data_IF_684658037327
#
_entry.id   IF_684658037327
#
_cell.length_a   1.000
_cell.length_b   1.000
_cell.length_c   1.000
_cell.angle_alpha   90.00
_cell.angle_beta   90.00
_cell.angle_gamma   90.00
#
_symmetry.space_group_name_H-M   'P 1'
#
loop_
_entity.id
_entity.type
_entity.pdbx_description
1 polymer ?
#
# COMPACT_ATOMS: atom_id res chain seq x y z
N UNK A 1 19.97 -23.02 29.22
CA UNK A 1 18.58 -22.63 28.67
C UNK A 1 19.51 -22.96 26.91
N UNK A 2 19.35 -24.02 25.93
CA UNK A 2 19.54 -24.73 25.00
C UNK A 2 19.35 -23.72 23.75
N UNK A 3 19.99 -23.20 23.00
CA UNK A 3 20.17 -22.62 21.90
C UNK A 3 19.69 -24.17 21.04
N UNK A 4 18.24 -23.66 20.35
CA UNK A 4 18.14 -24.68 18.92
C UNK A 4 18.39 -23.90 17.57
N UNK A 5 19.37 -24.61 17.12
CA UNK A 5 19.94 -24.46 16.04
C UNK A 5 18.77 -25.22 15.14
N UNK A 6 18.33 -25.00 14.37
CA UNK A 6 17.39 -25.24 13.49
C UNK A 6 18.31 -25.80 12.03
N UNK A 7 18.32 -26.92 12.26
CA UNK A 7 19.51 -28.00 11.24
C UNK A 7 17.98 -28.10 10.25
N UNK A 8 18.07 -27.08 8.93
CA UNK A 8 17.68 -27.46 7.52
C UNK A 8 18.18 -29.33 7.35
N UNK A 9 17.20 -30.09 7.65
CA UNK A 9 17.20 -31.79 7.03
C UNK A 9 17.12 -31.40 5.67
N UNK A 10 17.71 -31.73 4.87
CA UNK A 10 18.07 -32.03 3.53
C UNK A 10 17.38 -33.16 2.72
N UNK A 11 16.44 -33.90 3.35
CA UNK A 11 15.83 -35.02 3.00
C UNK A 11 14.43 -35.23 2.41
N UNK A 12 14.35 -34.01 1.88
CA UNK A 12 12.61 -34.01 1.04
C UNK A 12 12.98 -33.45 -0.82
N UNK A 13 14.16 -33.38 -1.27
CA UNK A 13 14.29 -33.40 -2.68
C UNK A 13 14.90 -34.35 -3.36
N UNK A 14 13.86 -35.09 -3.57
CA UNK A 14 13.82 -36.92 -4.26
C UNK A 14 14.37 -36.60 -5.79
N UNK A 15 15.68 -35.81 -5.80
CA UNK A 15 16.49 -35.84 -7.50
C UNK A 15 17.87 -36.64 -6.74
N UNK A 16 18.29 -37.65 -8.02
CA UNK A 16 19.02 -37.62 -8.18
C UNK A 16 20.45 -36.80 -7.98
N UNK A 17 21.66 -36.90 -7.16
CA UNK A 17 22.24 -35.76 -6.85
C UNK A 17 23.07 -35.41 -8.00
N UNK A 18 23.13 -36.52 -9.06
CA UNK A 18 23.90 -35.99 -10.19
C UNK A 18 23.22 -35.39 -11.04
N UNK A 19 21.92 -35.33 -10.95
CA UNK A 19 21.05 -34.97 -11.88
C UNK A 19 20.89 -33.26 -11.48
N UNK A 20 20.96 -33.23 -10.47
CA UNK A 20 21.09 -31.66 -9.75
C UNK A 20 22.51 -30.95 -9.69
N UNK A 21 23.24 -31.80 -9.64
CA UNK A 21 24.47 -31.41 -10.18
C UNK A 21 24.53 -30.73 -11.58
N UNK A 22 24.10 -31.61 -12.70
CA UNK A 22 24.35 -31.16 -14.19
C UNK A 22 23.45 -30.52 -14.28
N UNK A 23 22.53 -30.37 -13.88
CA UNK A 23 21.12 -28.71 -13.70
C UNK A 23 22.18 -27.49 -13.39
N UNK A 24 22.42 -27.69 -12.10
CA UNK A 24 23.52 -26.38 -11.91
C UNK A 24 24.26 -26.15 -12.87
N UNK A 25 25.37 -27.03 -13.21
CA UNK A 25 26.53 -26.84 -13.79
C UNK A 25 25.57 -25.83 -15.35
N UNK A 26 24.78 -26.54 -15.94
CA UNK A 26 24.06 -25.92 -16.90
C UNK A 26 23.50 -24.19 -16.26
N UNK A 27 23.05 -24.00 -15.01
CA UNK A 27 22.28 -22.76 -14.98
C UNK A 27 23.56 -21.93 -15.24
N UNK A 28 24.78 -22.23 -14.10
CA UNK A 28 26.18 -21.45 -14.20
C UNK A 28 26.84 -20.99 -15.42
N UNK A 29 26.21 -22.04 -16.57
CA UNK A 29 27.18 -22.29 -18.04
C UNK A 29 26.32 -21.04 -18.79
N UNK A 30 25.41 -21.06 -18.75
CA UNK A 30 23.92 -19.86 -18.93
C UNK A 30 23.75 -18.63 -18.45
N UNK A 31 24.94 -18.24 -17.34
CA UNK A 31 24.51 -17.13 -16.96
C UNK A 31 26.20 -17.07 -16.06
N UNK A 32 27.09 -16.66 -16.85
CA UNK A 32 28.87 -16.44 -16.54
C UNK A 32 28.51 -14.90 -15.74
N UNK A 33 28.42 -14.81 -14.93
CA UNK A 33 28.30 -13.68 -13.84
C UNK A 33 29.19 -14.60 -12.81
N UNK A 34 30.85 -14.10 -12.79
CA UNK A 34 31.49 -13.94 -11.75
C UNK A 34 31.82 -13.54 -10.32
N UNK A 35 31.21 -13.83 -9.22
CA UNK A 35 31.42 -12.67 -8.37
C UNK A 35 32.66 -12.47 -7.97
N UNK A 36 32.36 -10.79 -8.33
CA UNK A 36 33.28 -9.99 -7.79
C UNK A 36 34.05 -8.42 -9.18
N UNK A 37 33.59 -8.89 -10.30
CA UNK A 37 33.52 -7.44 -11.75
C UNK A 37 32.56 -6.66 -11.61
N UNK A 38 32.25 -6.17 -11.00
CA UNK A 38 31.67 -4.42 -11.56
C UNK A 38 32.62 -3.96 -12.04
N UNK A 39 32.36 -4.54 -13.89
CA UNK A 39 33.42 -3.50 -15.07
C UNK A 39 32.01 -2.76 -15.44
N UNK A 40 31.16 -1.75 -14.83
CA UNK A 40 30.61 -0.58 -15.15
C UNK A 40 31.08 0.36 -15.56
N UNK A 41 31.64 0.98 -16.25
CA UNK A 41 31.59 2.38 -16.59
C UNK A 41 30.59 3.18 -15.65
N UNK A 42 30.98 4.49 -14.84
CA UNK A 42 30.52 4.83 -14.12
C UNK A 42 29.48 5.78 -15.39
N UNK A 43 27.83 5.49 -15.16
CA UNK A 43 26.91 6.15 -15.96
C UNK A 43 27.05 7.39 -15.39
N UNK A 44 26.93 8.65 -16.69
CA UNK A 44 26.82 9.89 -16.10
C UNK A 44 25.09 10.06 -15.79
N UNK A 45 25.31 11.12 -14.07
CA UNK A 45 24.35 11.14 -13.44
C UNK A 45 23.16 12.41 -14.51
N UNK A 46 23.18 12.22 -15.80
CA UNK A 46 22.28 13.18 -16.57
C UNK A 46 20.91 12.42 -16.84
N UNK A 47 21.22 11.32 -17.12
CA UNK A 47 20.01 10.53 -17.48
C UNK A 47 19.05 10.44 -16.53
N UNK A 48 18.12 11.06 -16.06
CA UNK A 48 17.14 10.84 -14.96
C UNK A 48 16.64 9.49 -15.85
N UNK A 49 17.17 8.28 -15.59
CA UNK A 49 16.41 7.12 -15.84
C UNK A 49 14.95 7.24 -15.39
N UNK A 50 14.16 7.27 -15.80
CA UNK A 50 12.55 6.72 -15.16
C UNK A 50 12.52 5.72 -15.13
N UNK A 51 13.23 5.10 -13.83
CA UNK A 51 13.22 4.20 -12.98
C UNK A 51 11.82 3.75 -12.76
N UNK A 52 11.12 2.49 -13.11
CA UNK A 52 9.79 2.21 -12.90
C UNK A 52 9.71 2.58 -11.38
N UNK A 53 8.55 3.17 -11.01
CA UNK A 53 7.51 3.44 -9.96
C UNK A 53 8.34 2.14 -8.91
N UNK A 54 8.98 2.34 -8.03
CA UNK A 54 9.54 1.59 -7.35
C UNK A 54 8.26 1.16 -6.75
N UNK A 55 7.85 0.10 -5.87
CA UNK A 55 6.20 -0.80 -5.39
C UNK A 55 6.37 0.13 -4.36
N UNK A 56 7.52 0.90 -3.58
CA UNK A 56 7.46 1.55 -2.62
C UNK A 56 7.34 3.07 -2.89
N UNK A 57 6.98 3.44 -4.12
CA UNK A 57 7.03 5.25 -4.31
C UNK A 57 5.59 5.44 -3.93
N UNK A 58 5.97 6.70 -2.85
CA UNK A 58 5.09 7.63 -1.82
C UNK A 58 4.01 8.07 -3.11
N UNK A 59 2.95 7.98 -3.45
CA UNK A 59 2.33 8.53 -4.53
C UNK A 59 1.47 9.84 -4.11
N UNK A 60 1.20 9.91 -3.26
CA UNK A 60 1.00 11.13 -2.27
C UNK A 60 1.69 12.39 -2.26
N UNK A 61 2.92 12.37 -2.01
CA UNK A 61 4.40 13.08 -2.17
C UNK A 61 4.41 13.20 -3.28
N UNK A 62 4.07 12.84 -4.69
CA UNK A 62 4.35 12.63 -5.65
C UNK A 62 3.29 13.43 -6.55
N UNK A 63 2.08 14.14 -5.87
CA UNK A 63 1.03 14.76 -6.12
C UNK A 63 1.04 16.06 -5.30
N UNK A 64 1.76 16.31 -4.42
CA UNK A 64 1.19 17.26 -3.07
C UNK A 64 1.19 18.46 -3.83
N UNK A 65 2.57 18.68 -4.34
CA UNK A 65 2.79 20.07 -4.69
C UNK A 65 1.58 20.30 -6.11
N UNK A 66 1.15 19.39 -6.42
CA UNK A 66 0.44 19.54 -7.61
C UNK A 66 -0.95 20.13 -6.97
N UNK A 67 -1.11 19.77 -6.16
CA UNK A 67 -2.65 19.83 -4.85
C UNK A 67 -3.11 21.85 -4.84
N UNK A 68 -3.39 22.28 -5.99
CA UNK A 68 -3.93 23.89 -5.71
C UNK A 68 -5.42 23.94 -5.34
N UNK A 69 -5.83 23.04 -5.37
CA UNK A 69 -7.47 23.26 -4.96
C UNK A 69 -7.62 23.73 -3.19
N UNK A 70 -8.56 24.45 -3.05
CA UNK A 70 -8.70 24.38 -1.17
C UNK A 70 -10.28 23.77 -0.92
N UNK A 71 -10.93 23.20 -2.42
CA UNK A 71 -11.88 22.46 -2.50
C UNK A 71 -11.81 21.21 -1.83
N UNK A 72 -11.89 20.94 -0.35
CA UNK A 72 -11.91 18.96 -0.17
C UNK A 72 -12.82 18.17 -1.06
N UNK A 73 -13.56 18.45 -2.05
CA UNK A 73 -14.09 17.21 -2.73
C UNK A 73 -12.89 17.00 -4.12
N UNK A 74 -12.56 18.37 -4.45
CA UNK A 74 -11.60 18.36 -5.84
C UNK A 74 -10.24 17.76 -4.79
N UNK A 75 -9.97 17.96 -3.63
CA UNK A 75 -8.74 17.20 -3.27
C UNK A 75 -8.84 15.78 -3.31
N UNK A 76 -9.85 15.51 -2.68
CA UNK A 76 -10.28 14.20 -2.62
C UNK A 76 -10.08 13.30 -4.09
N UNK A 77 -10.62 14.03 -5.11
CA UNK A 77 -11.09 13.32 -6.40
C UNK A 77 -9.71 13.31 -7.19
N UNK A 78 -8.58 13.99 -6.62
CA UNK A 78 -6.97 13.86 -7.24
C UNK A 78 -6.26 12.99 -6.42
N UNK A 79 -7.06 12.69 -4.85
CA UNK A 79 -5.79 11.61 -4.36
C UNK A 79 -6.62 9.96 -4.70
N UNK A 80 -7.76 10.34 -4.66
CA UNK A 80 -8.48 8.98 -5.51
C UNK A 80 -7.55 8.53 -6.62
N UNK A 81 -7.65 9.61 -7.75
CA UNK A 81 -6.93 9.25 -9.06
C UNK A 81 -5.45 8.70 -8.77
N UNK A 82 -4.88 9.48 -7.77
CA UNK A 82 -3.52 8.88 -7.41
C UNK A 82 -3.24 7.63 -6.96
N UNK A 83 -4.20 7.28 -6.03
CA UNK A 83 -4.53 5.71 -5.43
C UNK A 83 -5.32 4.66 -6.43
N UNK A 84 -5.37 5.01 -7.47
CA UNK A 84 -6.54 4.36 -8.26
C UNK A 84 -6.23 2.79 -8.76
N UNK A 85 -4.77 2.90 -8.74
CA UNK A 85 -4.12 1.35 -8.48
C UNK A 85 -4.10 0.69 -7.37
N UNK A 86 -4.93 0.73 -6.66
CA UNK A 86 -4.81 0.16 -5.10
C UNK A 86 -7.02 0.26 -4.90
N UNK A 87 -7.39 0.12 -5.56
CA UNK A 87 -8.69 0.10 -5.64
C UNK A 87 -9.25 -1.32 -4.84
N UNK A 88 -10.11 -1.18 -4.11
CA UNK A 88 -10.80 -2.40 -3.30
C UNK A 88 -12.02 -2.57 -3.10
N UNK A 89 -12.73 -3.13 -3.41
CA UNK A 89 -14.22 -3.23 -3.29
C UNK A 89 -14.51 -3.63 -1.79
N UNK A 90 -13.71 -4.62 -1.22
CA UNK A 90 -13.97 -4.81 0.49
C UNK A 90 -12.23 -4.65 0.80
N UNK A 91 -12.39 -3.92 2.16
CA UNK A 91 -11.36 -3.26 2.67
C UNK A 91 -10.54 -4.66 3.33
N UNK A 92 -8.97 -4.99 2.94
CA UNK A 92 -8.66 -6.11 4.79
C UNK A 92 -8.08 -5.17 5.57
N UNK A 93 -8.52 -6.21 6.71
CA UNK A 93 -7.82 -5.90 8.17
C UNK A 93 -6.54 -5.72 8.25
N UNK A 94 -5.93 -4.51 8.96
CA UNK A 94 -4.72 -4.20 9.69
C UNK A 94 -4.40 -3.21 8.33
N UNK A 95 -4.88 -2.81 7.04
CA UNK A 95 -4.65 -1.92 5.89
C UNK A 95 -5.33 -0.40 6.18
N UNK A 96 -4.74 0.23 5.43
CA UNK A 96 -5.29 1.61 5.82
C UNK A 96 -5.81 1.94 4.27
N UNK A 97 -7.50 3.20 4.14
CA UNK A 97 -7.92 3.10 3.78
C UNK A 97 -8.52 4.79 3.49
N UNK A 98 -8.75 5.38 2.48
CA UNK A 98 -9.55 6.25 2.29
C UNK A 98 -10.39 5.96 1.57
N UNK A 99 -11.48 6.65 1.19
CA UNK A 99 -13.07 6.46 0.67
C UNK A 99 -13.92 7.62 1.16
N UNK A 100 -14.99 7.55 -0.08
CA UNK A 100 -16.19 8.84 0.69
C UNK A 100 -17.66 8.06 0.71
N UNK A 101 -18.24 8.28 1.83
CA UNK A 101 -19.55 7.56 2.40
C UNK A 101 -20.44 8.79 2.65
N UNK A 102 -21.37 8.37 2.75
CA UNK A 102 -22.77 8.77 2.69
C UNK A 102 -23.09 8.70 4.12
N UNK A 103 -22.92 8.97 5.59
CA UNK A 103 -23.03 8.69 7.00
C UNK A 103 -24.62 8.24 7.41
N UNK A 104 -25.30 7.64 6.97
CA UNK A 104 -26.71 7.29 7.53
C UNK A 104 -26.97 7.06 8.94
N UNK A 105 -25.89 6.37 9.88
CA UNK A 105 -25.63 6.17 11.43
C UNK A 105 -24.63 6.58 12.29
N UNK A 106 -24.15 7.89 11.81
CA UNK A 106 -23.62 8.31 12.08
C UNK A 106 -23.74 9.55 13.27
N UNK A 107 -23.57 9.66 14.29
CA UNK A 107 -23.46 11.21 15.00
C UNK A 107 -23.97 12.26 14.63
N UNK A 108 -24.06 13.33 15.52
CA UNK A 108 -23.87 14.85 14.87
C UNK A 108 -22.86 14.85 13.60
N UNK A 109 -21.93 14.48 13.59
CA UNK A 109 -21.03 15.27 12.65
C UNK A 109 -19.92 14.28 12.69
N UNK A 110 -19.63 14.55 11.05
CA UNK A 110 -18.61 13.07 10.75
C UNK A 110 -17.85 13.70 9.36
N UNK A 111 -16.77 13.17 9.21
CA UNK A 111 -16.18 13.09 7.83
C UNK A 111 -16.49 12.38 6.86
N UNK A 112 -16.57 13.32 5.11
CA UNK A 112 -17.26 12.32 4.40
C UNK A 112 -16.03 12.22 3.99
N UNK A 113 -14.69 12.69 3.70
CA UNK A 113 -13.61 11.71 3.12
C UNK A 113 -12.49 11.07 4.02
N UNK A 114 -12.62 9.93 4.80
CA UNK A 114 -12.63 9.51 5.99
C UNK A 114 -10.89 9.13 5.80
N UNK A 115 -9.89 8.79 6.80
CA UNK A 115 -8.89 8.03 6.72
C UNK A 115 -8.35 7.24 8.25
N UNK A 116 -8.63 5.99 7.02
CA UNK A 116 -9.35 4.82 8.55
C UNK A 116 -8.43 3.11 8.05
N UNK A 117 -8.05 3.10 9.52
CA UNK A 117 -7.30 1.89 9.76
C UNK A 117 -8.39 0.89 10.24
N UNK A 118 -8.33 -0.11 8.78
CA UNK A 118 -9.36 -1.36 9.09
C UNK A 118 -9.22 -1.96 9.91
N UNK A 119 -9.89 -2.61 11.44
CA UNK A 119 -9.91 -3.12 12.20
C UNK A 119 -10.43 -4.55 12.69
N UNK A 120 -11.38 -4.39 11.56
CA UNK A 120 -12.45 -5.48 11.95
C UNK A 120 -13.67 -5.70 10.31
N UNK A 121 -13.70 -6.78 10.21
CA UNK A 121 -15.08 -7.20 9.07
C UNK A 121 -15.73 -7.78 9.39
N UNK A 122 -17.09 -7.67 9.22
CA UNK A 122 -18.53 -7.75 9.61
C UNK A 122 -19.42 -7.74 8.10
N UNK A 123 -20.21 -8.74 7.87
CA UNK A 123 -21.30 -9.03 6.78
C UNK A 123 -22.23 -7.54 6.26
N UNK A 124 -22.08 -6.81 7.98
CA UNK A 124 -23.01 -5.15 7.40
C UNK A 124 -21.62 -4.50 7.01
N UNK A 125 -20.67 -4.16 7.25
CA UNK A 125 -19.85 -3.16 6.98
C UNK A 125 -18.34 -3.41 7.52
N UNK A 126 -17.82 -2.65 7.84
CA UNK A 126 -16.59 -2.69 8.73
C UNK A 126 -15.94 -1.70 10.03
N UNK A 127 -15.46 -1.92 11.21
CA UNK A 127 -14.61 -0.96 12.13
C UNK A 127 -13.42 -0.82 11.64
N UNK A 128 -13.23 0.30 11.57
CA UNK A 128 -11.97 1.00 11.79
C UNK A 128 -11.37 2.60 12.75
N UNK A 129 -10.07 2.45 13.18
CA UNK A 129 -9.61 3.65 13.78
C UNK A 129 -9.80 5.03 12.35
N UNK A 130 -10.54 6.00 12.68
CA UNK A 130 -10.71 7.51 12.41
C UNK A 130 -9.57 8.00 12.14
N UNK A 131 -8.26 8.30 11.70
CA UNK A 131 -7.12 9.22 12.33
C UNK A 131 -7.53 10.95 11.93
N UNK A 132 -8.60 11.27 11.33
CA UNK A 132 -9.35 12.69 11.43
C UNK A 132 -9.89 12.87 13.05
N UNK A 133 -10.66 11.67 13.27
CA UNK A 133 -11.39 12.23 14.87
C UNK A 133 -10.73 11.57 16.21
N UNK A 134 -9.88 10.76 15.49
CA UNK A 134 -8.87 9.69 16.39
C UNK A 134 -9.97 8.67 17.41
N UNK A 135 -10.83 8.19 16.84
CA UNK A 135 -11.32 7.28 16.95
C UNK A 135 -12.24 5.71 16.20
N UNK A 136 -12.34 4.92 17.04
CA UNK A 136 -13.30 4.11 16.27
C UNK A 136 -14.13 3.97 15.90
N UNK A 137 -14.43 4.09 14.76
CA UNK A 137 -15.84 3.88 13.77
C UNK A 137 -16.53 2.42 13.10
N UNK A 138 -17.80 2.48 12.89
CA UNK A 138 -18.50 1.68 12.08
C UNK A 138 -18.72 1.83 10.97
N UNK A 139 -18.31 1.55 9.58
CA UNK A 139 -18.42 1.82 8.30
C UNK A 139 -19.67 0.62 7.76
N UNK A 140 -21.24 1.43 7.66
CA UNK A 140 -21.71 0.14 6.83
C UNK A 140 -21.41 -0.21 4.72
N UNK A 141 -21.79 -1.09 4.75
CA UNK A 141 -21.74 -1.04 3.26
C UNK A 141 -22.79 -0.02 2.28
N UNK A 142 -23.91 0.22 2.63
CA UNK A 142 -24.60 1.05 2.20
C UNK A 142 -24.00 2.23 2.50
N UNK A 143 -23.34 2.67 3.22
CA UNK A 143 -22.71 3.77 3.64
C UNK A 143 -21.93 4.49 2.63
N UNK A 144 -21.01 3.57 2.35
CA UNK A 144 -20.24 3.23 0.60
C UNK A 144 -20.68 4.04 -0.59
N UNK A 145 -20.21 5.08 -0.88
CA UNK A 145 -20.67 5.88 -2.67
C UNK A 145 -20.00 5.21 -3.27
N UNK A 146 -18.61 4.70 -2.94
CA UNK A 146 -17.94 3.54 -3.94
C UNK A 146 -17.20 2.62 -3.52
N UNK A 147 -15.53 2.80 -4.36
CA UNK A 147 -14.88 1.69 -4.00
C UNK A 147 -13.95 2.52 -2.57
N UNK A 148 -13.16 1.57 -2.44
CA UNK A 148 -12.26 1.70 -0.73
C UNK A 148 -10.94 1.90 -1.59
N UNK A 149 -9.79 3.12 -1.33
CA UNK A 149 -8.51 3.35 -1.69
C UNK A 149 -7.45 3.33 -0.90
N UNK A 150 -6.75 2.17 -0.87
CA UNK A 150 -5.63 1.28 0.00
C UNK A 150 -4.60 2.35 -0.28
N UNK A 151 -4.48 2.73 1.32
CA UNK A 151 -3.62 4.12 1.37
C UNK A 151 -2.00 3.28 2.15
N UNK A 152 -0.81 3.48 1.71
CA UNK A 152 0.27 2.65 2.25
C UNK A 152 0.75 3.30 3.64
N UNK A 153 1.15 2.73 4.76
CA UNK A 153 1.64 3.52 5.60
C UNK A 153 2.83 4.71 5.13
N UNK A 154 3.70 4.76 4.25
CA UNK A 154 4.41 5.73 4.12
C UNK A 154 3.66 6.97 3.06
N UNK A 155 2.56 6.77 3.10
CA UNK A 155 1.70 7.61 2.57
C UNK A 155 0.47 8.84 3.42
N UNK A 156 0.92 7.95 4.78
CA UNK A 156 -0.39 8.61 5.45
C UNK A 156 0.08 9.97 6.34
N UNK A 157 1.35 10.46 6.42
CA UNK A 157 1.79 11.78 6.85
C UNK A 157 1.34 12.72 5.97
N UNK A 158 1.71 12.65 4.29
CA UNK A 158 1.44 13.31 3.62
C UNK A 158 -0.11 13.51 3.49
N UNK A 159 -0.79 12.67 3.65
CA UNK A 159 -2.02 12.49 3.23
C UNK A 159 -3.03 12.87 4.48
N UNK A 160 -2.36 12.92 5.47
CA UNK A 160 -2.75 13.34 7.27
C UNK A 160 -2.50 15.22 6.90
N UNK A 161 -1.38 15.62 6.10
CA UNK A 161 -1.14 17.26 5.83
C UNK A 161 -2.06 17.62 4.74
N UNK A 162 -2.97 16.96 4.39
CA UNK A 162 -3.49 17.33 2.98
C UNK A 162 -5.06 18.09 3.75
N UNK A 163 -5.65 18.81 3.08
CA UNK A 163 -7.20 19.10 3.92
C UNK A 163 -8.38 18.59 3.10
N UNK A 164 -8.45 17.57 2.62
CA UNK A 164 -9.31 16.79 2.22
C UNK A 164 -10.77 16.30 2.62
N UNK A 165 -10.13 16.16 3.94
CA UNK A 165 -11.30 15.57 5.21
C UNK A 165 -12.20 16.56 5.25
N UNK A 166 -13.55 16.01 4.51
CA UNK A 166 -15.03 17.14 4.59
C UNK A 166 -15.53 17.27 5.33
N UNK A 167 -15.83 17.52 7.06
CA UNK A 167 -16.45 17.40 7.91
C UNK A 167 -18.24 17.72 7.68
N UNK A 168 -18.83 16.94 7.97
CA UNK A 168 -20.49 17.65 7.76
C UNK A 168 -20.89 17.30 9.05
N UNK A 169 -21.79 18.31 9.60
CA UNK A 169 -23.18 18.34 10.34
C UNK A 169 -24.60 17.83 10.28
N UNK A 170 -24.83 17.08 10.98
CA UNK A 170 -26.02 16.26 10.41
C UNK A 170 -27.19 16.81 11.21
#
# INVERSE_FOLDING_TARGET
>A
MADRKFSYQKENFGGDPAEIARVQAEIDAKNPTKPGQYTGKPVPLDQKEQRPPTVNANRIEAIKDQLTSSDPEDLMLQIMQALNNTVEAIPTVGNYYTFVYNAKTAGKQYDQHPLVAVTDLFRWGFRGINFHWQSSRNYTWEELTGQVYMVKSIELDDLLSIPYAKFITK
#
